data_IF_286285305497
#
_entry.id   IF_286285305497
#
_cell.length_a   1.000
_cell.length_b   1.000
_cell.length_c   1.000
_cell.angle_alpha   90.00
_cell.angle_beta   90.00
_cell.angle_gamma   90.00
#
_symmetry.space_group_name_H-M   'P 1'
#
loop_
_entity.id
_entity.type
_entity.pdbx_description
1 polymer ?
#
# COMPACT_ATOMS: atom_id res chain seq x y z
N UNK A 1 57.86 -38.91 -11.96
CA UNK A 1 56.80 -39.71 -12.62
C UNK A 1 55.60 -39.90 -12.60
N UNK A 2 54.86 -39.49 -12.81
CA UNK A 2 53.02 -40.22 -12.95
C UNK A 2 52.80 -39.75 -11.49
N UNK A 3 51.39 -38.88 -11.28
CA UNK A 3 50.08 -39.14 -12.49
C UNK A 3 49.18 -38.24 -12.77
N UNK A 4 48.76 -38.02 -13.70
CA UNK A 4 47.72 -36.84 -13.99
C UNK A 4 46.38 -38.10 -13.77
N UNK A 5 45.62 -37.58 -12.98
CA UNK A 5 44.48 -37.91 -13.26
C UNK A 5 43.17 -37.17 -13.47
N UNK A 6 43.31 -37.20 -15.03
CA UNK A 6 42.33 -36.09 -15.70
C UNK A 6 40.91 -37.03 -15.29
N UNK A 7 39.96 -36.22 -14.02
CA UNK A 7 38.76 -36.38 -13.94
C UNK A 7 38.28 -36.26 -15.18
N UNK A 8 37.19 -36.93 -16.17
CA UNK A 8 36.28 -36.49 -16.96
C UNK A 8 35.35 -35.37 -16.42
N UNK A 9 35.20 -34.08 -16.45
CA UNK A 9 33.94 -33.68 -15.86
C UNK A 9 33.09 -33.21 -17.08
N UNK A 10 32.04 -34.37 -17.19
CA UNK A 10 30.61 -34.76 -17.54
C UNK A 10 29.85 -33.72 -18.09
N UNK A 11 30.34 -32.71 -19.23
CA UNK A 11 29.53 -31.26 -19.46
C UNK A 11 28.05 -32.16 -20.35
N UNK A 12 27.13 -32.50 -19.23
CA UNK A 12 25.98 -32.69 -19.53
C UNK A 12 25.31 -31.17 -19.89
N UNK A 13 25.68 -30.95 -21.95
CA UNK A 13 25.16 -29.45 -22.56
C UNK A 13 23.81 -29.72 -21.95
N UNK A 14 23.17 -28.99 -20.92
CA UNK A 14 21.81 -27.97 -20.92
C UNK A 14 21.18 -27.75 -22.26
N UNK A 15 20.38 -28.17 -23.04
CA UNK A 15 20.11 -27.17 -24.46
C UNK A 15 19.88 -25.98 -23.80
N UNK A 16 20.67 -25.21 -24.36
CA UNK A 16 20.54 -23.36 -23.76
C UNK A 16 19.24 -23.29 -23.88
N UNK A 17 18.80 -22.27 -23.12
CA UNK A 17 17.26 -21.79 -23.18
C UNK A 17 17.31 -21.34 -24.26
N UNK A 18 15.86 -21.07 -25.58
CA UNK A 18 15.49 -20.66 -26.70
C UNK A 18 15.51 -19.30 -26.24
N UNK A 19 16.29 -18.42 -26.59
CA UNK A 19 16.00 -16.57 -26.85
C UNK A 19 15.10 -16.52 -26.94
N UNK A 20 14.53 -15.12 -25.82
CA UNK A 20 13.05 -14.54 -25.75
C UNK A 20 12.59 -14.03 -27.46
N UNK A 21 14.24 -13.73 -28.26
CA UNK A 21 13.75 -13.66 -29.70
C UNK A 21 13.25 -14.27 -30.41
N UNK A 22 13.37 -16.34 -29.83
CA UNK A 22 13.03 -17.07 -30.56
C UNK A 22 11.23 -17.95 -30.39
N UNK A 23 10.75 -17.14 -29.30
CA UNK A 23 9.27 -17.03 -29.24
C UNK A 23 8.07 -16.66 -29.59
N UNK A 24 7.06 -16.92 -29.74
CA UNK A 24 5.33 -15.83 -30.06
C UNK A 24 6.07 -15.07 -28.93
N UNK A 25 5.78 -13.63 -29.66
CA UNK A 25 5.67 -11.88 -28.50
C UNK A 25 4.99 -12.46 -27.79
N UNK A 26 3.98 -12.93 -27.82
CA UNK A 26 3.08 -13.17 -26.39
C UNK A 26 3.58 -14.05 -25.94
N UNK A 27 4.33 -14.90 -25.54
CA UNK A 27 4.88 -15.90 -24.57
C UNK A 27 6.18 -14.91 -23.80
N UNK A 28 6.69 -14.15 -24.86
CA UNK A 28 7.69 -13.26 -24.42
C UNK A 28 7.77 -12.40 -23.69
N UNK A 29 6.32 -11.40 -24.60
CA UNK A 29 5.57 -10.24 -23.24
C UNK A 29 5.44 -11.06 -21.47
N UNK A 30 4.96 -12.18 -21.81
CA UNK A 30 4.14 -12.71 -20.50
C UNK A 30 5.73 -13.03 -19.79
N UNK A 31 6.63 -13.44 -19.68
CA UNK A 31 7.70 -13.46 -19.33
C UNK A 31 8.25 -12.32 -18.57
N UNK A 32 8.51 -11.37 -19.47
CA UNK A 32 8.83 -9.95 -19.10
C UNK A 32 8.32 -8.94 -18.24
N UNK A 33 6.93 -9.72 -18.68
CA UNK A 33 5.93 -9.09 -17.29
C UNK A 33 6.08 -9.22 -15.71
N UNK A 34 7.01 -10.30 -15.58
CA UNK A 34 7.48 -10.14 -14.31
C UNK A 34 8.54 -9.47 -14.05
N UNK A 35 9.06 -8.44 -15.03
CA UNK A 35 10.29 -7.94 -14.61
C UNK A 35 9.47 -6.41 -14.25
N UNK A 36 11.01 -6.07 -13.40
CA UNK A 36 10.16 -4.60 -12.95
C UNK A 36 10.85 -3.30 -14.17
N UNK A 37 10.55 -1.85 -13.75
CA UNK A 37 10.85 -1.08 -14.63
C UNK A 37 12.27 -0.88 -15.12
N UNK A 38 13.25 -1.27 -14.23
CA UNK A 38 14.57 -0.96 -14.57
C UNK A 38 15.01 -2.31 -15.16
N UNK A 39 14.96 -3.58 -15.16
CA UNK A 39 15.12 -4.50 -15.54
C UNK A 39 14.70 -5.20 -17.19
N UNK A 40 13.18 -4.14 -17.25
CA UNK A 40 12.44 -4.03 -19.02
C UNK A 40 13.60 -3.25 -19.45
N UNK A 41 14.27 -1.85 -18.98
CA UNK A 41 15.53 -0.69 -19.13
C UNK A 41 16.55 -1.48 -19.66
N UNK A 42 16.86 -2.27 -18.72
CA UNK A 42 17.90 -3.02 -19.02
C UNK A 42 17.75 -4.35 -20.22
N UNK A 43 16.95 -5.07 -20.35
CA UNK A 43 16.41 -6.19 -20.97
C UNK A 43 16.43 -5.23 -22.88
N UNK A 44 16.06 -4.13 -22.47
CA UNK A 44 16.01 -3.03 -23.93
C UNK A 44 17.13 -3.12 -24.48
N UNK A 45 18.34 -3.06 -23.58
CA UNK A 45 20.21 -2.84 -24.24
C UNK A 45 20.30 -4.42 -25.39
N UNK A 46 19.49 -5.08 -25.15
CA UNK A 46 20.14 -6.48 -25.67
C UNK A 46 20.45 -6.88 -27.03
N UNK A 47 19.44 -6.61 -28.19
CA UNK A 47 19.05 -6.55 -29.67
C UNK A 47 17.46 -5.93 -29.76
N UNK A 48 17.61 -5.37 -30.83
CA UNK A 48 16.14 -4.48 -31.69
C UNK A 48 15.07 -5.66 -31.03
N UNK A 49 15.02 -6.94 -30.82
CA UNK A 49 14.11 -7.65 -30.67
C UNK A 49 13.58 -7.54 -29.50
N UNK A 50 14.46 -7.76 -28.67
CA UNK A 50 14.00 -7.28 -27.25
C UNK A 50 14.03 -5.50 -26.49
N UNK A 51 14.13 -4.80 -27.87
CA UNK A 51 13.72 -3.66 -27.54
C UNK A 51 12.26 -3.33 -27.28
N UNK A 52 11.70 -3.96 -28.81
CA UNK A 52 10.56 -4.33 -29.00
C UNK A 52 9.80 -4.54 -28.15
N UNK A 53 9.95 -5.62 -27.39
CA UNK A 53 9.28 -6.55 -26.71
C UNK A 53 9.17 -5.79 -25.46
N UNK A 54 10.32 -5.45 -24.85
CA UNK A 54 10.48 -4.80 -23.74
C UNK A 54 9.62 -3.25 -23.57
N UNK A 55 9.44 -2.67 -24.78
CA UNK A 55 8.77 -1.32 -24.74
C UNK A 55 7.57 -1.20 -24.74
N UNK A 56 7.01 -2.91 -25.10
CA UNK A 56 5.76 -3.01 -25.16
C UNK A 56 4.67 -2.41 -24.77
N UNK A 57 3.27 -1.61 -25.03
CA UNK A 57 2.64 -1.01 -24.35
C UNK A 57 1.92 -1.67 -23.12
N UNK A 58 1.30 -3.36 -23.69
CA UNK A 58 0.86 -4.22 -22.13
C UNK A 58 1.88 -3.55 -21.03
N UNK A 59 2.68 -4.19 -21.33
CA UNK A 59 3.49 -4.36 -20.03
C UNK A 59 4.14 -3.32 -19.26
N UNK A 60 3.67 -1.71 -20.09
CA UNK A 60 4.26 -0.62 -19.00
C UNK A 60 2.91 -0.13 -18.57
N UNK A 61 1.43 -0.49 -19.33
CA UNK A 61 0.48 -0.17 -18.63
C UNK A 61 0.17 -1.52 -17.34
N UNK A 62 0.50 -2.50 -17.39
CA UNK A 62 0.41 -3.31 -15.75
C UNK A 62 1.62 -2.98 -15.18
N UNK A 63 3.14 -2.29 -15.71
CA UNK A 63 3.50 -1.85 -14.67
C UNK A 63 2.93 -0.18 -13.79
N UNK A 64 2.69 0.41 -14.56
CA UNK A 64 1.52 1.74 -14.18
C UNK A 64 0.68 1.00 -13.18
N UNK A 65 -0.50 0.29 -13.54
CA UNK A 65 -1.16 0.12 -12.73
C UNK A 65 -1.17 -0.91 -11.61
N UNK A 66 -0.16 -1.61 -11.37
CA UNK A 66 0.65 -2.37 -10.41
C UNK A 66 1.24 -0.96 -9.43
N UNK A 67 2.00 -0.28 -9.86
CA UNK A 67 2.49 0.77 -8.89
C UNK A 67 1.47 2.07 -8.41
N UNK A 68 0.76 2.29 -9.43
CA UNK A 68 -0.51 3.39 -9.37
C UNK A 68 -2.31 2.76 -9.61
N UNK A 69 -2.36 2.26 -8.83
CA UNK A 69 -3.56 1.57 -9.38
C UNK A 69 -4.84 2.38 -9.94
N UNK A 70 -4.81 4.00 -9.65
CA UNK A 70 -5.55 4.88 -10.50
C UNK A 70 -4.41 5.74 -10.83
N UNK A 71 -5.22 6.14 -12.29
CA UNK A 71 -4.71 7.30 -13.27
C UNK A 71 -6.25 7.48 -14.07
N UNK A 72 -6.82 8.83 -14.45
CA UNK A 72 -7.64 9.00 -15.46
C UNK A 72 -7.12 8.23 -16.96
N UNK A 73 -5.95 8.38 -17.32
CA UNK A 73 -5.06 8.01 -18.62
C UNK A 73 -5.48 6.45 -18.33
N UNK A 74 -5.99 5.75 -17.64
CA UNK A 74 -6.33 4.40 -17.84
C UNK A 74 -7.99 3.82 -18.49
N UNK A 75 -8.64 4.81 -18.74
CA UNK A 75 -9.93 4.49 -18.85
C UNK A 75 -10.05 5.90 -20.13
N UNK A 76 -9.07 6.19 -20.64
CA UNK A 76 -9.06 7.54 -22.00
C UNK A 76 -7.72 6.59 -23.40
N UNK A 77 -7.73 6.92 -24.23
CA UNK A 77 -6.92 6.89 -24.87
C UNK A 77 -5.80 7.72 -24.84
N UNK A 78 -4.57 7.63 -24.32
CA UNK A 78 -3.26 8.06 -24.25
C UNK A 78 -3.19 9.70 -24.68
N UNK A 79 -2.79 9.87 -23.70
CA UNK A 79 -3.02 11.56 -24.03
C UNK A 79 -1.94 12.13 -24.94
N UNK A 80 -2.26 13.26 -25.65
CA UNK A 80 -1.55 13.63 -26.64
C UNK A 80 0.26 13.75 -26.40
N UNK A 81 0.29 14.38 -24.71
CA UNK A 81 1.39 14.72 -24.10
C UNK A 81 2.45 13.05 -24.22
N UNK A 82 1.89 12.21 -24.21
CA UNK A 82 2.05 10.47 -24.18
C UNK A 82 2.21 9.55 -25.11
N UNK A 83 3.10 9.84 -25.81
CA UNK A 83 3.32 8.57 -26.85
C UNK A 83 3.24 6.92 -26.76
N UNK A 84 3.56 6.76 -25.51
CA UNK A 84 3.69 5.40 -24.89
C UNK A 84 3.20 5.25 -23.36
N UNK A 85 2.80 4.20 -22.73
CA UNK A 85 2.61 3.87 -21.33
C UNK A 85 3.96 3.74 -20.53
N UNK A 86 5.49 3.88 -21.27
CA UNK A 86 6.56 4.06 -20.62
C UNK A 86 7.07 4.96 -20.28
N UNK A 87 6.07 6.08 -21.46
CA UNK A 87 6.31 7.91 -20.96
C UNK A 87 5.28 8.14 -19.99
N UNK A 88 4.42 7.67 -20.02
CA UNK A 88 3.56 7.78 -18.43
C UNK A 88 3.91 7.38 -17.12
N UNK A 89 4.44 6.45 -17.11
CA UNK A 89 5.45 5.26 -16.02
C UNK A 89 6.60 6.40 -16.08
N UNK A 90 6.92 6.89 -16.15
CA UNK A 90 8.27 7.71 -16.25
C UNK A 90 7.63 9.16 -15.95
N UNK A 91 6.45 9.48 -15.86
CA UNK A 91 6.21 10.83 -15.64
C UNK A 91 5.23 10.28 -14.11
N UNK A 92 4.82 9.80 -14.12
CA UNK A 92 4.17 9.10 -12.81
C UNK A 92 5.62 8.61 -11.68
N UNK A 93 6.02 7.98 -12.21
CA UNK A 93 7.88 8.12 -11.16
C UNK A 93 8.20 9.01 -10.65
N UNK A 94 8.67 10.66 -11.85
CA UNK A 94 8.85 11.48 -11.28
C UNK A 94 7.64 12.27 -10.35
N UNK A 95 6.85 12.08 -10.64
CA UNK A 95 5.39 13.05 -9.49
C UNK A 95 6.10 12.00 -8.13
N UNK A 96 6.18 10.64 -8.04
CA UNK A 96 6.00 10.06 -6.54
C UNK A 96 7.40 10.81 -6.31
N UNK A 97 8.19 10.57 -7.01
CA UNK A 97 9.76 11.14 -6.38
C UNK A 97 9.50 12.77 -5.91
N UNK A 98 9.03 13.24 -6.53
CA UNK A 98 8.52 14.44 -5.96
C UNK A 98 7.90 14.60 -4.94
N UNK A 99 6.47 14.09 -4.55
CA UNK A 99 5.60 13.67 -3.68
C UNK A 99 6.75 13.60 -2.72
N UNK A 100 7.69 12.61 -2.90
CA UNK A 100 8.72 12.30 -1.25
C UNK A 100 9.09 13.35 -0.91
N UNK A 101 9.65 14.64 -1.01
CA UNK A 101 10.04 16.21 -0.59
C UNK A 101 8.76 17.31 -0.46
N UNK A 102 7.45 17.03 -1.30
CA UNK A 102 6.31 17.82 -1.49
C UNK A 102 5.47 16.99 -1.66
N UNK A 103 4.54 16.81 -1.27
CA UNK A 103 3.00 16.00 -2.05
C UNK A 103 2.48 17.45 -3.08
N UNK A 104 2.46 18.34 -2.43
CA UNK A 104 1.62 19.54 -3.01
C UNK A 104 2.28 19.54 -4.82
N UNK A 105 3.75 19.72 -4.68
CA UNK A 105 4.70 19.70 -5.79
C UNK A 105 3.89 18.22 -7.15
N UNK A 106 4.07 17.56 -5.84
CA UNK A 106 4.29 16.27 -6.89
C UNK A 106 2.67 16.05 -7.44
N UNK A 107 1.63 16.51 -7.17
CA UNK A 107 0.18 16.68 -7.61
C UNK A 107 -0.13 17.70 -8.53
N UNK A 108 0.86 18.71 -8.29
CA UNK A 108 0.69 20.13 -9.07
C UNK A 108 1.01 19.31 -10.67
N UNK A 109 2.32 19.02 -10.19
CA UNK A 109 2.93 18.16 -11.61
C UNK A 109 2.13 16.92 -12.22
N UNK A 110 1.78 16.30 -11.68
CA UNK A 110 0.64 15.68 -12.36
C UNK A 110 -0.91 15.94 -12.67
N UNK A 111 -1.19 17.55 -12.32
CA UNK A 111 -2.31 17.97 -13.29
C UNK A 111 -1.81 18.74 -14.20
N UNK A 112 -0.60 19.17 -14.02
CA UNK A 112 -0.13 19.83 -15.17
C UNK A 112 0.41 18.87 -16.65
N UNK A 113 0.85 17.70 -16.31
CA UNK A 113 0.94 16.79 -16.92
C UNK A 113 -0.51 15.98 -17.49
N UNK A 114 -1.24 16.45 -17.46
CA UNK A 114 -2.77 15.93 -17.69
C UNK A 114 -2.93 14.28 -17.03
N UNK A 115 -2.37 13.70 -15.89
CA UNK A 115 -2.01 12.46 -15.74
C UNK A 115 -3.40 12.43 -14.47
N UNK A 116 -4.01 13.58 -13.90
CA UNK A 116 -4.33 13.36 -13.12
C UNK A 116 -5.45 14.99 -13.26
N UNK A 117 -7.08 14.89 -12.27
CA UNK A 117 -7.09 15.75 -12.99
C UNK A 117 -7.40 17.16 -11.29
N UNK A 118 -7.55 18.01 -11.36
CA UNK A 118 -7.39 19.25 -10.16
C UNK A 118 -8.86 18.76 -9.45
N UNK A 119 -9.22 17.92 -8.93
CA UNK A 119 -10.21 17.35 -8.21
C UNK A 119 -10.04 16.28 -7.10
N UNK A 120 -10.95 17.12 -5.86
CA UNK A 120 -10.61 16.15 -4.23
C UNK A 120 -10.74 14.83 -4.53
N UNK A 121 -11.66 14.09 -5.24
CA UNK A 121 -11.83 12.48 -5.97
C UNK A 121 -10.85 11.83 -6.57
N UNK A 122 -10.05 12.45 -7.63
CA UNK A 122 -9.04 12.01 -8.30
C UNK A 122 -7.77 12.25 -7.48
N UNK A 123 -7.11 13.20 -6.97
CA UNK A 123 -6.30 13.17 -5.91
C UNK A 123 -6.87 12.35 -4.68
N UNK A 124 -7.67 11.92 -4.02
CA UNK A 124 -8.03 11.29 -2.72
C UNK A 124 -8.07 9.66 -3.34
N UNK A 125 -8.22 9.37 -5.16
CA UNK A 125 -8.31 7.69 -5.70
C UNK A 125 -6.80 7.30 -5.92
N UNK A 126 -6.09 8.13 -6.34
CA UNK A 126 -4.65 8.11 -6.63
C UNK A 126 -3.65 8.03 -5.10
N UNK A 127 -4.04 8.75 -3.95
CA UNK A 127 -3.65 8.28 -3.13
C UNK A 127 -3.65 7.10 -2.65
N UNK A 128 -4.87 6.81 -2.17
CA UNK A 128 -5.33 5.69 -2.22
C UNK A 128 -4.63 4.32 -2.54
N UNK A 129 -4.35 4.83 -4.17
CA UNK A 129 -3.95 3.44 -4.78
C UNK A 129 -2.35 3.17 -5.56
N UNK A 130 -1.85 4.32 -4.61
CA UNK A 130 -0.11 4.40 -4.93
C UNK A 130 0.34 3.43 -3.69
N UNK A 131 1.16 2.73 -4.03
CA UNK A 131 1.82 2.05 -2.76
C UNK A 131 2.97 2.87 -2.37
N UNK A 132 3.86 3.68 -2.82
CA UNK A 132 5.30 4.42 -2.75
C UNK A 132 5.49 5.26 -1.87
N UNK A 133 3.91 6.14 -1.39
CA UNK A 133 3.76 7.65 -0.60
C UNK A 133 5.04 8.03 0.36
N UNK A 134 5.34 8.79 0.62
CA UNK A 134 6.12 9.66 1.38
C UNK A 134 4.91 9.30 2.61
N UNK A 135 4.89 8.72 4.12
CA UNK A 135 3.80 9.23 4.80
C UNK A 135 4.51 10.97 5.44
N UNK A 136 5.55 11.02 5.67
CA UNK A 136 5.68 12.59 6.04
C UNK A 136 5.29 13.13 5.42
N UNK A 137 5.21 13.15 4.08
CA UNK A 137 5.05 14.21 3.07
C UNK A 137 3.27 14.16 3.01
N UNK A 138 2.87 13.12 2.93
CA UNK A 138 1.70 12.64 2.69
C UNK A 138 0.84 13.49 4.04
N UNK A 139 1.36 13.65 5.69
CA UNK A 139 0.71 13.92 6.69
C UNK A 139 0.46 15.32 6.69
N UNK A 140 2.08 16.23 5.94
CA UNK A 140 1.41 17.49 5.71
C UNK A 140 0.47 17.82 4.99
N UNK A 141 0.40 17.48 3.56
CA UNK A 141 -0.37 17.85 3.35
C UNK A 141 -1.86 17.42 3.21
N UNK A 142 -1.93 16.53 3.85
CA UNK A 142 -3.72 16.14 4.69
C UNK A 142 -3.91 16.82 5.68
N UNK A 143 -3.03 17.50 6.33
CA UNK A 143 -3.14 18.73 7.55
C UNK A 143 -3.58 19.87 6.81
N UNK A 144 -3.26 20.07 5.34
CA UNK A 144 -3.39 21.14 4.76
C UNK A 144 -5.23 21.09 4.42
N UNK A 145 -5.23 19.84 4.02
CA UNK A 145 -6.48 19.96 3.20
C UNK A 145 -7.55 18.79 4.00
N UNK A 146 -8.59 19.29 4.83
CA UNK A 146 -9.08 18.74 5.72
C UNK A 146 -10.16 17.69 4.58
N UNK A 147 -10.55 18.63 3.72
CA UNK A 147 -11.71 17.90 2.81
C UNK A 147 -11.59 16.77 2.16
N UNK A 148 -9.72 16.86 1.86
CA UNK A 148 -9.26 15.34 0.86
C UNK A 148 -8.90 14.56 1.76
N UNK A 149 -8.92 14.68 3.38
CA UNK A 149 -8.48 13.76 4.35
C UNK A 149 -9.74 12.85 4.34
N UNK A 150 -11.06 13.55 4.37
CA UNK A 150 -12.88 13.23 4.83
C UNK A 150 -13.08 12.53 3.65
N UNK A 151 -12.26 13.01 2.16
CA UNK A 151 -12.99 12.44 1.22
C UNK A 151 -11.52 10.50 1.03
N UNK A 152 -10.33 10.96 1.53
CA UNK A 152 -9.56 9.34 1.22
C UNK A 152 -11.03 8.87 2.84
N UNK A 153 -10.87 8.74 3.84
CA UNK A 153 -11.83 7.84 4.72
C UNK A 153 -12.76 7.27 4.30
N UNK A 154 -13.96 8.22 3.50
CA UNK A 154 -14.82 8.02 2.94
C UNK A 154 -14.48 7.11 1.71
N UNK A 155 -13.54 7.00 1.13
CA UNK A 155 -13.74 6.28 -0.10
C UNK A 155 -12.97 4.96 0.91
N UNK A 156 -12.50 4.58 1.85
CA UNK A 156 -12.74 2.97 2.22
C UNK A 156 -13.48 2.48 3.11
N UNK A 157 -13.36 1.19 2.58
CA UNK A 157 -14.41 0.23 2.43
C UNK A 157 -14.51 -0.63 4.09
N UNK A 158 -15.46 -0.76 4.86
CA UNK A 158 -15.21 -1.81 6.16
C UNK A 158 -16.10 -2.31 6.18
N UNK A 159 -16.85 -2.40 5.55
CA UNK A 159 -18.59 -3.39 5.56
C UNK A 159 -18.38 -5.27 5.63
N UNK A 160 -18.54 -5.23 7.30
CA UNK A 160 -18.09 -6.63 7.37
C UNK A 160 -16.69 -6.80 7.91
N UNK A 161 -15.72 -6.05 7.76
CA UNK A 161 -13.95 -6.41 8.47
C UNK A 161 -14.20 -6.25 9.55
N UNK A 162 -13.29 -6.88 10.24
CA UNK A 162 -13.45 -7.00 11.36
C UNK A 162 -12.51 -5.93 12.44
N UNK A 163 -12.40 -5.56 13.39
CA UNK A 163 -12.69 -3.79 13.75
C UNK A 163 -10.97 -3.90 13.63
N UNK A 164 -9.84 -4.39 13.99
CA UNK A 164 -8.66 -4.85 14.38
C UNK A 164 -7.80 -4.39 12.67
N UNK A 165 -8.94 -5.08 11.93
CA UNK A 165 -8.14 -5.52 10.49
C UNK A 165 -8.61 -3.87 10.19
N UNK A 166 -10.04 -3.35 10.17
CA UNK A 166 -10.46 -1.86 9.99
C UNK A 166 -9.17 -1.10 10.30
N UNK A 167 -8.52 -0.68 11.29
CA UNK A 167 -7.99 0.37 11.99
C UNK A 167 -6.70 -0.14 11.52
N UNK A 168 -6.41 -1.13 11.08
CA UNK A 168 -4.89 -1.44 9.84
C UNK A 168 -4.98 -0.85 8.67
N UNK A 169 -5.73 -1.12 7.75
CA UNK A 169 -6.53 -0.50 6.59
C UNK A 169 -6.61 0.60 6.83
N UNK A 170 -7.44 1.14 7.39
CA UNK A 170 -7.32 2.56 7.63
C UNK A 170 -5.68 3.50 7.98
N UNK A 171 -4.99 3.11 8.71
CA UNK A 171 -3.49 3.63 8.94
C UNK A 171 -2.75 2.78 8.03
N UNK A 172 -2.58 2.40 7.22
CA UNK A 172 -2.18 1.74 5.91
C UNK A 172 -1.71 2.74 4.67
N UNK A 173 -3.59 3.53 5.15
CA UNK A 173 -3.46 4.27 3.33
C UNK A 173 -3.54 6.35 4.54
N UNK A 174 -3.65 6.14 5.78
CA UNK A 174 -3.74 7.82 6.24
C UNK A 174 -2.61 7.71 7.37
N UNK A 175 -1.44 8.52 7.61
CA UNK A 175 -0.41 8.55 8.41
C UNK A 175 -0.48 8.75 9.60
N UNK A 176 -0.08 7.62 10.52
CA UNK A 176 -1.04 8.10 12.33
C UNK A 176 -0.28 9.30 12.93
N UNK A 177 -0.59 9.66 13.89
CA UNK A 177 0.19 11.14 14.12
C UNK A 177 1.47 10.80 15.04
N UNK A 178 2.11 11.67 15.10
CA UNK A 178 3.68 11.80 15.12
C UNK A 178 3.49 11.08 16.77
N UNK A 179 2.67 11.27 17.52
CA UNK A 179 2.47 11.34 18.90
C UNK A 179 0.83 11.24 19.28
N UNK A 180 0.77 10.10 20.32
CA UNK A 180 -0.75 9.97 20.92
C UNK A 180 -1.41 11.62 21.33
N UNK A 181 -0.99 12.54 20.78
CA UNK A 181 -1.60 13.92 21.05
C UNK A 181 -3.18 14.18 20.66
N UNK A 182 -3.42 15.67 21.23
CA UNK A 182 -5.15 16.05 20.97
C UNK A 182 -5.46 15.20 18.94
N UNK A 183 -4.43 15.35 17.92
CA UNK A 183 -4.57 14.89 16.91
C UNK A 183 -4.93 13.24 16.38
N UNK A 184 -4.54 12.55 17.59
CA UNK A 184 -4.74 10.96 17.41
C UNK A 184 -6.26 10.80 17.87
N UNK A 185 -6.59 12.04 18.45
CA UNK A 185 -8.06 11.63 19.17
C UNK A 185 -9.14 12.05 18.06
N UNK A 186 -8.76 13.19 16.98
CA UNK A 186 -9.74 13.62 15.98
C UNK A 186 -9.64 12.22 14.55
N UNK A 187 -8.58 11.83 14.79
CA UNK A 187 -8.32 10.54 13.49
C UNK A 187 -9.23 9.36 13.86
N UNK A 188 -8.80 8.87 15.20
CA UNK A 188 -9.47 7.89 15.68
C UNK A 188 -11.35 8.31 16.26
N UNK A 189 -11.59 9.50 16.13
CA UNK A 189 -12.97 9.75 16.59
C UNK A 189 -13.76 10.08 14.69
N UNK A 190 -12.68 10.74 13.60
CA UNK A 190 -13.32 10.44 12.06
C UNK A 190 -13.49 8.75 11.47
N UNK A 191 -11.92 7.86 11.98
CA UNK A 191 -12.58 6.14 11.92
C UNK A 191 -13.66 6.13 12.17
N UNK A 192 -13.81 6.34 13.65
CA UNK A 192 -15.06 5.72 14.31
C UNK A 192 -16.33 5.84 13.92
N UNK A 193 -16.90 6.93 13.77
CA UNK A 193 -17.93 7.62 12.53
C UNK A 193 -17.82 6.95 11.29
N UNK A 194 -17.52 6.53 10.71
CA UNK A 194 -16.81 6.21 9.03
C UNK A 194 -17.05 4.46 9.31
N UNK A 195 -16.83 3.94 10.30
CA UNK A 195 -16.85 2.68 10.65
C UNK A 195 -18.30 2.20 11.01
N UNK A 196 -18.92 3.02 11.72
CA UNK A 196 -20.24 3.07 11.90
C UNK A 196 -20.90 3.26 10.98
N UNK A 197 -20.33 4.04 10.43
CA UNK A 197 -21.67 4.27 8.56
C UNK A 197 -21.98 2.98 7.70
N UNK A 198 -19.89 2.78 7.53
CA UNK A 198 -20.18 1.06 7.04
C UNK A 198 -21.27 0.25 7.50
N UNK A 199 -21.11 0.34 8.63
CA UNK A 199 -21.44 -0.94 9.82
C UNK A 199 -23.06 -0.24 10.20
N UNK A 200 -23.96 -0.40 9.48
CA UNK A 200 -25.46 -0.14 10.31
C UNK A 200 -25.99 -0.67 11.22
N UNK A 201 -25.57 -1.77 11.16
CA UNK A 201 -25.75 -3.16 11.97
C UNK A 201 -25.37 -2.94 13.42
N UNK A 202 -24.43 -2.23 13.33
CA UNK A 202 -23.20 -2.12 14.65
C UNK A 202 -23.99 -1.93 15.88
N UNK A 203 -23.72 -2.52 17.14
CA UNK A 203 -24.56 -2.24 18.39
C UNK A 203 -23.54 -0.58 18.69
N UNK A 204 -22.30 -0.64 18.58
CA UNK A 204 -21.66 0.20 19.60
C UNK A 204 -21.92 1.53 18.76
N UNK A 205 -22.18 2.65 19.75
CA UNK A 205 -21.95 3.86 20.04
C UNK A 205 -20.58 4.44 19.72
N UNK A 206 -20.42 5.81 19.43
CA UNK A 206 -19.29 6.57 18.69
C UNK A 206 -18.71 6.25 20.33
N UNK A 207 -18.79 6.74 21.38
CA UNK A 207 -18.10 6.61 22.37
C UNK A 207 -17.26 5.00 22.77
N UNK A 208 -18.27 4.62 22.63
CA UNK A 208 -17.81 3.23 23.25
C UNK A 208 -16.79 2.19 21.95
N UNK A 209 -16.93 2.74 20.67
CA UNK A 209 -16.44 2.52 19.55
C UNK A 209 -14.80 3.16 19.87
N UNK A 210 -14.58 3.96 19.98
CA UNK A 210 -13.27 5.13 20.81
C UNK A 210 -12.31 4.32 22.14
N UNK A 211 -13.06 4.16 22.81
CA UNK A 211 -12.79 3.40 23.84
C UNK A 211 -12.35 2.19 23.94
N UNK A 212 -12.51 1.21 23.03
CA UNK A 212 -12.42 0.19 22.00
C UNK A 212 -10.92 0.27 21.30
N UNK A 213 -11.26 1.47 20.41
CA UNK A 213 -10.17 1.41 19.68
C UNK A 213 -8.82 1.56 20.79
N UNK A 214 -8.76 2.75 21.57
CA UNK A 214 -8.29 2.83 22.45
C UNK A 214 -7.21 1.93 23.41
N UNK A 215 -8.32 0.93 23.34
CA UNK A 215 -7.95 -0.32 24.34
C UNK A 215 -6.77 -0.78 23.51
N UNK A 216 -7.25 -1.15 22.09
CA UNK A 216 -6.58 -2.01 21.07
C UNK A 216 -5.21 -1.48 20.56
N UNK A 217 -4.98 -0.13 20.72
CA UNK A 217 -4.12 0.64 20.58
C UNK A 217 -2.84 0.41 21.63
N UNK A 218 -3.62 0.56 22.84
CA UNK A 218 -2.68 0.71 23.90
C UNK A 218 -2.00 -1.18 24.11
N UNK A 219 -2.75 -2.32 24.14
CA UNK A 219 -2.44 -3.74 23.62
C UNK A 219 -1.68 -3.83 22.51
N UNK A 220 -1.88 -2.73 21.40
CA UNK A 220 -0.78 -3.31 19.62
C UNK A 220 0.80 -2.69 20.81
N UNK A 221 0.51 -1.74 20.96
CA UNK A 221 2.04 -1.36 21.56
C UNK A 221 2.57 -1.64 23.12
N UNK A 222 1.48 -2.65 23.67
CA UNK A 222 2.16 -3.37 24.59
C UNK A 222 2.60 -4.79 24.33
N UNK A 223 2.10 -5.33 23.28
CA UNK A 223 2.84 -6.65 22.79
C UNK A 223 3.69 -6.04 21.72
N UNK A 224 3.93 -5.07 20.77
CA UNK A 224 4.57 -4.89 20.00
C UNK A 224 5.92 -3.92 20.26
N UNK A 225 5.92 -3.57 21.17
CA UNK A 225 7.02 -2.68 22.43
C UNK A 225 8.69 -3.56 23.06
N UNK A 226 9.52 -3.82 22.14
CA UNK A 226 10.39 -4.05 23.07
C UNK A 226 10.91 -3.97 24.41
N UNK A 227 10.27 -2.49 25.05
CA UNK A 227 10.60 -2.02 26.19
C UNK A 227 9.73 -2.39 27.43
N UNK A 228 8.59 -3.21 26.89
CA UNK A 228 7.50 -3.89 27.48
C UNK A 228 7.48 -5.44 28.04
N UNK A 229 8.66 -5.58 28.68
CA UNK A 229 8.71 -6.99 29.26
C UNK A 229 7.80 -7.75 30.01
N UNK A 230 7.01 -7.25 30.64
CA UNK A 230 5.73 -8.14 30.79
C UNK A 230 4.58 -7.83 29.98
N UNK A 231 4.15 -8.37 29.17
CA UNK A 231 3.36 -8.55 28.15
C UNK A 231 1.63 -8.63 28.64
N UNK A 232 1.01 -7.78 28.48
CA UNK A 232 -0.48 -7.89 28.83
C UNK A 232 -1.16 -9.51 28.43
N UNK A 233 -1.31 -10.19 29.35
CA UNK A 233 -2.04 -11.37 28.66
C UNK A 233 -3.40 -11.15 28.39
N UNK A 234 -3.80 -12.24 27.68
CA UNK A 234 -5.41 -12.16 26.96
C UNK A 234 -6.75 -11.64 28.07
N UNK A 235 -6.69 -12.87 29.38
CA UNK A 235 -7.25 -12.23 30.76
C UNK A 235 -7.59 -11.21 30.89
N UNK A 236 -5.94 -10.31 30.91
CA UNK A 236 -5.73 -9.30 31.84
C UNK A 236 -6.62 -8.15 31.00
N UNK A 237 -6.19 -7.90 29.51
CA UNK A 237 -7.00 -7.23 28.37
C UNK A 237 -8.58 -7.48 28.72
N UNK A 238 -9.07 -8.81 28.58
CA UNK A 238 -10.65 -8.93 28.90
C UNK A 238 -11.30 -8.11 30.23
N UNK A 239 -10.40 -8.31 31.35
CA UNK A 239 -10.74 -7.68 32.21
C UNK A 239 -10.64 -6.07 32.56
N UNK A 240 -9.61 -5.66 31.73
CA UNK A 240 -9.25 -4.20 31.81
C UNK A 240 -10.49 -3.44 30.90
N UNK A 241 -10.75 -4.18 29.73
CA UNK A 241 -11.75 -3.32 28.81
C UNK A 241 -13.07 -3.93 29.48
N UNK A 242 -13.56 -4.68 29.54
CA UNK A 242 -14.70 -5.14 30.45
C UNK A 242 -15.35 -4.39 31.07
N UNK A 243 -14.29 -3.91 32.10
CA UNK A 243 -15.05 -2.39 33.00
C UNK A 243 -15.27 -1.04 32.31
N UNK A 244 -15.04 -0.92 31.08
CA UNK A 244 -15.25 0.20 30.18
C UNK A 244 -16.74 -0.14 29.16
N UNK A 245 -16.80 -1.48 29.00
CA UNK A 245 -18.19 -1.91 28.17
C UNK A 245 -18.46 -2.88 28.46
N UNK A 246 -20.18 -3.53 28.62
CA UNK A 246 -20.41 -4.76 28.80
C UNK A 246 -20.33 -5.98 27.56
N UNK A 247 -18.97 -6.16 26.82
CA UNK A 247 -18.58 -6.73 25.53
C UNK A 247 -18.60 -8.08 26.25
N UNK A 248 -19.21 -8.82 25.03
CA UNK A 248 -18.93 -10.44 24.90
C UNK A 248 -17.23 -10.88 25.29
N UNK A 249 -17.50 -11.91 26.93
CA UNK A 249 -16.01 -11.94 26.63
C UNK A 249 -14.92 -13.06 25.42
N UNK A 250 -15.92 -13.77 23.99
CA UNK A 250 -15.41 -14.25 23.15
C UNK A 250 -14.95 -12.98 22.16
N UNK A 251 -15.73 -12.32 22.37
CA UNK A 251 -14.95 -11.29 21.09
C UNK A 251 -14.19 -10.16 21.79
N UNK A 252 -14.05 -10.05 22.82
CA UNK A 252 -12.95 -9.13 23.15
C UNK A 252 -11.46 -10.35 23.33
N UNK A 253 -11.83 -11.42 23.59
CA UNK A 253 -11.04 -12.53 23.21
C UNK A 253 -10.56 -12.30 21.73
N UNK A 254 -11.28 -12.73 20.39
CA UNK A 254 -11.13 -12.68 19.24
C UNK A 254 -10.11 -11.23 19.08
N UNK A 255 -10.58 -9.93 19.59
CA UNK A 255 -9.72 -8.84 19.41
C UNK A 255 -8.22 -8.87 19.68
N UNK A 256 -8.08 -9.65 21.05
CA UNK A 256 -6.76 -10.25 21.44
C UNK A 256 -5.75 -10.96 20.51
N UNK A 257 -6.12 -11.86 20.39
CA UNK A 257 -5.97 -13.38 19.24
C UNK A 257 -5.39 -12.04 17.81
N UNK A 258 -6.08 -11.64 17.63
CA UNK A 258 -5.81 -10.58 16.02
C UNK A 258 -4.94 -9.71 16.31
N UNK A 259 -4.60 -8.65 17.30
CA UNK A 259 -3.36 -8.44 17.43
C UNK A 259 -2.27 -8.88 18.22
N UNK A 260 -2.60 -10.38 18.57
CA UNK A 260 -1.17 -11.02 19.07
C UNK A 260 -1.00 -11.45 17.95
N UNK A 261 -1.41 -12.10 16.92
CA UNK A 261 -1.15 -12.90 15.55
C UNK A 261 -0.84 -11.83 14.27
N UNK A 262 -1.31 -11.05 13.93
CA UNK A 262 -1.50 -10.05 13.05
C UNK A 262 -0.29 -8.81 13.38
N UNK A 263 -0.03 -8.49 14.82
CA UNK A 263 0.83 -7.06 14.88
C UNK A 263 0.45 -6.04 15.40
N UNK A 264 0.88 -5.45 15.00
CA UNK A 264 0.67 -4.16 15.29
C UNK A 264 -0.64 -3.12 14.77
N UNK A 265 -1.17 -2.51 15.06
CA UNK A 265 -2.48 -1.91 14.13
C UNK A 265 -2.29 -0.53 13.59
N UNK A 266 -0.89 -0.22 13.19
CA UNK A 266 -0.10 1.05 12.93
C UNK A 266 0.86 0.28 12.67
N UNK A 267 0.96 -0.18 11.38
CA UNK A 267 2.48 -1.11 11.24
C UNK A 267 3.82 -0.46 10.82
N UNK A 268 3.30 0.59 10.19
CA UNK A 268 4.54 1.46 9.78
C UNK A 268 4.68 2.62 10.60
N UNK A 269 4.79 2.11 11.97
CA UNK A 269 5.28 3.60 12.98
C UNK A 269 6.11 2.93 14.12
N UNK A 270 6.52 1.73 13.80
CA UNK A 270 7.68 0.80 14.30
C UNK A 270 9.10 0.54 13.73
#
# INVERSE_FOLDING_TARGET
MGQSHTLYRNQSKSKPFPDLSQLPAELAVQVLSHLDATDLCLASCVNEIWQQLADDNVLWLDLCKRRWGFTRQYDKPLSTHFKNYKQLYLSLDTATLSCRTDMREGIVYLVDQEVLWDCIDDIALFILNTSSLSFSSLRRYLKEQPLLLDTIIKNLDFQGVFLPDAIRTFFLHIPPPNSLTQQADELISQFCEHFILCNSDTTFSKDELCYLCYSLFLLSVDLNSPQVKNKMSKREFIRNTRRGHDLPTEYLGYLYDNIYLHGHLAPRLI
#
